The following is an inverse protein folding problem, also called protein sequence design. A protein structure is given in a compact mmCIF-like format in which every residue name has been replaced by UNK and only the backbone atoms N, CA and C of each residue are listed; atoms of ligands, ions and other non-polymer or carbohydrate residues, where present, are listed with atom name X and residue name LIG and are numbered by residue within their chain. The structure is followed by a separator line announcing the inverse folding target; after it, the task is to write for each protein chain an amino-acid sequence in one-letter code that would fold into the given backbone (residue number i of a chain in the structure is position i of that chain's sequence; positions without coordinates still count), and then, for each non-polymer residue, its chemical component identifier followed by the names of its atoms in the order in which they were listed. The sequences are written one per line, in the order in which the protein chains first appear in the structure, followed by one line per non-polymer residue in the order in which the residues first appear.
data_IF_695852446378
#
_entry.id   IF_695852446378
#
_cell.length_a   1.000
_cell.length_b   1.000
_cell.length_c   1.000
_cell.angle_alpha   90.00
_cell.angle_beta   90.00
_cell.angle_gamma   90.00
#
_symmetry.space_group_name_H-M   'P 1'
#
loop_
_entity.id
_entity.type
_entity.pdbx_description
1 polymer ?
#
# COMPACT_ATOMS: atom_id res chain seq x y z
N UNK A 1 4.65 14.27 -7.36
CA UNK A 1 3.47 14.35 -7.84
C UNK A 1 2.53 12.85 -6.48
N UNK A 2 4.02 12.46 -5.75
CA UNK A 2 3.67 11.57 -5.02
C UNK A 2 2.87 12.02 -3.72
N UNK A 3 3.45 12.99 -3.46
CA UNK A 3 2.79 13.16 -1.94
C UNK A 3 1.42 13.98 -1.55
N UNK A 4 0.59 13.95 -2.81
CA UNK A 4 -0.76 13.83 -2.87
C UNK A 4 -1.48 13.19 -2.53
N UNK A 5 -1.05 11.83 -2.89
CA UNK A 5 -2.42 10.57 -2.43
C UNK A 5 -1.56 9.86 -1.05
N UNK A 6 -0.45 10.56 -0.58
CA UNK A 6 0.11 10.35 0.77
C UNK A 6 -1.19 10.59 1.76
N UNK A 7 -0.91 11.83 1.47
CA UNK A 7 -1.85 12.49 3.00
C UNK A 7 -3.63 11.87 2.49
N UNK A 8 -3.99 11.43 2.05
CA UNK A 8 -5.18 10.87 1.47
C UNK A 8 -5.84 9.51 2.13
N UNK A 9 -4.32 8.86 2.17
CA UNK A 9 -4.14 7.48 2.69
C UNK A 9 -4.37 7.83 4.36
N UNK A 10 -3.62 8.36 5.01
CA UNK A 10 -3.75 8.88 6.41
C UNK A 10 -4.84 8.65 6.96
N UNK A 11 -5.78 8.19 8.13
CA UNK A 11 -6.71 7.68 8.27
C UNK A 11 -8.26 7.26 7.64
N UNK A 12 -7.44 6.64 6.36
CA UNK A 12 -8.36 5.60 5.90
C UNK A 12 -8.19 4.31 6.03
N UNK A 13 -9.23 3.28 6.17
CA UNK A 13 -9.77 2.34 6.16
C UNK A 13 -9.19 1.76 4.69
N UNK A 14 -8.30 0.50 4.51
CA UNK A 14 -8.23 0.35 2.97
C UNK A 14 -8.79 -1.12 3.12
N UNK A 15 -9.66 -1.51 2.34
CA UNK A 15 -10.46 -2.84 1.25
C UNK A 15 -10.86 -3.01 3.02
N UNK A 16 -11.90 -2.25 3.50
CA UNK A 16 -12.26 -2.65 5.06
C UNK A 16 -11.71 -3.00 6.19
N UNK A 17 -10.44 -2.99 5.91
CA UNK A 17 -9.68 -4.23 6.67
C UNK A 17 -8.40 -3.41 7.29
N UNK A 18 -7.50 -2.75 7.14
CA UNK A 18 -6.54 -2.05 7.08
C UNK A 18 -6.09 -0.54 7.30
N UNK A 19 -6.38 -0.42 8.59
CA UNK A 19 -6.63 1.26 8.85
C UNK A 19 -5.18 1.77 8.73
N UNK A 20 -4.92 2.93 7.57
CA UNK A 20 -3.79 3.61 7.90
C UNK A 20 -3.25 4.93 8.94
N UNK A 21 -2.00 4.61 9.24
CA UNK A 21 -2.09 5.21 10.38
C UNK A 21 -1.07 6.56 10.17
N UNK A 22 -0.05 6.23 9.83
CA UNK A 22 1.39 7.04 9.14
C UNK A 22 2.27 6.47 7.87
N UNK A 23 3.28 7.07 7.79
CA UNK A 23 4.41 6.59 6.74
C UNK A 23 5.52 6.23 7.42
N UNK A 24 5.58 4.88 6.85
CA UNK A 24 7.11 4.39 7.38
C UNK A 24 8.23 4.74 6.54
N UNK A 25 7.88 4.81 5.25
CA UNK A 25 8.87 5.12 4.23
C UNK A 25 8.21 5.27 2.85
N UNK A 26 9.37 5.57 1.85
CA UNK A 26 8.94 6.04 0.52
C UNK A 26 10.03 5.01 -0.46
N UNK A 27 9.85 5.31 -1.60
CA UNK A 27 10.92 4.50 -2.06
C UNK A 27 10.14 4.71 -3.86
N UNK A 28 10.62 4.76 -4.58
CA UNK A 28 10.44 5.04 -6.29
C UNK A 28 8.44 5.45 -6.40
N UNK A 29 7.89 4.69 -6.75
CA UNK A 29 6.35 5.27 -6.63
C UNK A 29 5.91 4.15 -5.71
N UNK A 30 6.12 3.91 -4.79
CA UNK A 30 6.14 3.52 -3.70
C UNK A 30 5.72 3.96 -2.24
N UNK A 31 4.91 3.77 -1.46
CA UNK A 31 4.70 4.54 -0.20
C UNK A 31 4.59 3.07 0.91
N UNK A 32 5.39 3.17 1.54
CA UNK A 32 4.80 2.15 3.02
C UNK A 32 4.65 2.62 3.93
N UNK A 33 3.21 2.53 4.52
CA UNK A 33 2.37 3.22 5.85
C UNK A 33 2.31 2.07 7.05
N UNK A 34 2.49 2.58 8.52
CA UNK A 34 1.74 1.61 9.14
C UNK A 34 0.43 1.70 9.28
N UNK A 35 -0.12 0.67 9.14
CA UNK A 35 -1.77 0.20 9.69
C UNK A 35 -2.02 -0.78 10.87
N UNK A 36 -2.96 -0.38 11.09
CA UNK A 36 -3.63 -1.08 12.26
C UNK A 36 -4.63 -2.74 11.03
N UNK A 37 -4.34 -3.90 11.26
CA UNK A 37 -5.19 -4.77 10.96
C UNK A 37 -5.97 -4.96 11.55
N UNK A 38 -7.20 -5.02 11.28
CA UNK A 38 -8.49 -4.89 12.63
C UNK A 38 -9.28 -5.87 12.45
N UNK A 39 -8.71 -7.13 11.66
CA UNK A 39 -9.44 -8.13 11.96
C UNK A 39 -8.13 -9.17 12.88
N UNK A 40 -6.92 -8.62 12.57
CA UNK A 40 -6.11 -9.33 13.62
C UNK A 40 -5.32 -8.52 14.78
N UNK A 41 -6.47 -7.34 15.11
CA UNK A 41 -5.82 -6.45 16.49
C UNK A 41 -4.48 -6.10 16.36
N UNK A 42 -3.49 -5.78 14.59
CA UNK A 42 -2.23 -6.06 15.34
C UNK A 42 -1.33 -4.57 13.87
N UNK A 43 -0.35 -4.02 14.35
CA UNK A 43 0.10 -3.19 13.72
C UNK A 43 0.78 -4.00 12.44
N UNK A 44 0.44 -3.66 11.60
CA UNK A 44 1.33 -3.96 9.91
C UNK A 44 2.00 -3.11 9.49
N UNK A 45 2.71 -3.54 8.50
CA UNK A 45 3.11 -2.61 7.19
C UNK A 45 2.44 -3.12 5.80
N UNK A 46 1.46 -1.77 5.26
CA UNK A 46 0.58 -1.62 4.45
C UNK A 46 2.02 -0.54 2.73
N UNK A 47 2.12 -1.57 1.98
CA UNK A 47 2.84 -0.80 0.72
C UNK A 47 2.03 -0.56 -0.30
N UNK A 48 1.82 0.69 -0.84
CA UNK A 48 1.09 0.83 -1.51
C UNK A 48 1.90 1.81 -3.01
N UNK A 49 1.47 1.13 -3.96
CA UNK A 49 2.04 1.70 -5.22
C UNK A 49 0.91 2.65 -5.97
N UNK A 50 1.51 4.27 -5.81
CA UNK A 50 0.90 4.74 -7.13
C UNK A 50 1.46 4.26 -8.48
N UNK A 51 -0.32 3.93 -9.38
CA UNK A 51 0.41 4.07 -10.45
C UNK A 51 -0.65 5.08 -11.26
N UNK A 52 0.57 5.69 -12.31
CA UNK A 52 0.20 6.65 -13.14
C UNK A 52 -1.79 6.54 -13.55
N UNK A 53 -2.39 7.37 -13.70
CA UNK A 53 -3.90 7.11 -14.46
C UNK A 53 -3.66 7.25 -15.27
N UNK A 54 -3.67 5.85 -16.56
CA UNK A 54 -3.85 6.25 -17.82
C UNK A 54 -2.83 4.69 -18.61
N UNK A 55 -2.38 3.94 -17.87
CA UNK A 55 -1.78 2.90 -18.28
C UNK A 55 -1.94 1.24 -18.22
N UNK A 56 -3.28 0.73 -19.00
CA UNK A 56 -3.90 -0.41 -18.17
C UNK A 56 -2.61 -1.38 -18.15
N UNK A 57 -1.59 -1.61 -19.24
CA UNK A 57 -0.42 -2.24 -19.25
C UNK A 57 -0.04 -2.21 -18.69
N UNK A 58 0.82 -0.99 -17.51
CA UNK A 58 1.58 -0.78 -16.64
C UNK A 58 0.66 -1.70 -15.57
N UNK A 59 -0.25 -1.48 -15.33
CA UNK A 59 -1.27 -1.87 -14.13
C UNK A 59 -1.24 -3.75 -13.97
N UNK A 60 -1.15 -4.16 -15.58
CA UNK A 60 -0.98 -5.38 -15.32
C UNK A 60 0.19 -5.98 -14.54
N UNK A 61 1.10 -5.42 -15.13
CA UNK A 61 2.24 -5.86 -14.74
C UNK A 61 2.93 -6.15 -13.30
N UNK A 62 2.68 -4.55 -12.96
CA UNK A 62 2.99 -4.36 -11.56
C UNK A 62 2.04 -5.31 -10.37
N UNK A 63 0.79 -5.55 -10.64
CA UNK A 63 0.01 -6.46 -10.09
C UNK A 63 0.47 -8.12 -9.88
N UNK A 64 1.03 -8.53 -10.92
CA UNK A 64 2.08 -10.13 -11.39
C UNK A 64 3.27 -9.75 -9.84
N UNK A 65 3.60 -8.76 -10.26
CA UNK A 65 5.22 -8.10 -9.30
C UNK A 65 4.77 -8.08 -7.77
N UNK A 66 3.76 -7.43 -7.24
CA UNK A 66 3.02 -7.26 -5.88
C UNK A 66 3.00 -8.70 -5.61
N UNK A 67 1.83 -9.68 -6.19
CA UNK A 67 1.62 -10.97 -6.03
C UNK A 67 2.56 -11.77 -5.81
N UNK A 68 4.21 -11.88 -6.28
CA UNK A 68 5.40 -12.44 -5.50
C UNK A 68 5.75 -12.25 -4.45
N UNK A 69 5.59 -10.74 -4.39
CA UNK A 69 6.21 -10.33 -3.00
C UNK A 69 5.30 -10.31 -2.04
N UNK A 70 3.99 -10.56 -2.15
CA UNK A 70 3.23 -10.41 -1.09
C UNK A 70 3.17 -12.15 -0.42
N UNK A 71 3.79 -12.95 -1.11
CA UNK A 71 3.42 -14.17 -0.77
C UNK A 71 4.78 -15.11 0.29
N UNK A 72 5.74 -13.50 0.85
CA UNK A 72 7.32 -13.47 1.59
C UNK A 72 6.39 -13.35 2.88
N UNK A 73 5.86 -12.23 3.58
CA UNK A 73 5.45 -11.41 4.37
C UNK A 73 4.81 -12.23 5.58
N UNK A 74 4.19 -13.56 5.31
CA UNK A 74 3.43 -14.29 6.18
C UNK A 74 4.19 -15.80 6.55
N UNK A 75 5.11 -15.61 7.39
CA UNK A 75 5.54 -16.35 8.23
C UNK A 75 6.07 -15.93 9.78
#
# INVERSE_FOLDING_TARGET
MTESFERLLIGRTLAGRYEIQDVLGRGGMSVVYRGLDRTLGRAVAVKVIGLPAGDESVRLNLRERFRREAGSAAQ
#
